data_IF_194165764824
#
_entry.id   IF_194165764824
#
_cell.length_a   1.000
_cell.length_b   1.000
_cell.length_c   1.000
_cell.angle_alpha   90.00
_cell.angle_beta   90.00
_cell.angle_gamma   90.00
#
_symmetry.space_group_name_H-M   'P 1'
#
loop_
_entity.id
_entity.type
_entity.pdbx_description
1 polymer ?
#
# COMPACT_ATOMS: atom_id res chain seq x y z
N UNK A 1 7.89 19.10 13.22
CA UNK A 1 7.28 18.51 11.73
C UNK A 1 6.31 17.36 12.15
N UNK A 2 5.19 17.84 11.98
CA UNK A 2 3.90 16.86 12.42
C UNK A 2 3.79 15.46 11.85
N UNK A 3 4.28 14.81 13.00
CA UNK A 3 4.05 13.19 12.39
C UNK A 3 2.71 13.33 12.26
N UNK A 4 2.31 12.95 11.61
CA UNK A 4 0.78 12.56 10.68
C UNK A 4 0.39 11.37 10.89
N UNK A 5 -0.36 11.62 12.45
CA UNK A 5 -0.77 10.62 12.91
C UNK A 5 -2.14 10.18 11.84
N UNK A 6 -1.84 8.90 11.53
CA UNK A 6 -3.29 8.13 10.63
C UNK A 6 -4.93 8.10 11.00
N UNK A 7 -5.01 8.21 12.96
CA UNK A 7 -6.10 8.43 13.04
C UNK A 7 -6.48 6.93 13.35
N UNK A 8 -7.98 7.06 13.68
CA UNK A 8 -8.46 5.48 13.67
C UNK A 8 -8.06 4.80 12.52
N UNK A 9 -7.01 3.87 11.98
CA UNK A 9 -7.27 2.55 11.35
C UNK A 9 -7.97 1.22 11.38
N UNK A 10 -8.74 1.22 10.37
CA UNK A 10 -9.07 -0.40 10.28
C UNK A 10 -8.02 -1.43 9.20
N UNK A 11 -7.50 -2.30 9.73
CA UNK A 11 -7.02 -3.35 8.58
C UNK A 11 -7.43 -4.69 8.07
N UNK A 12 -7.89 -5.44 7.26
CA UNK A 12 -8.06 -6.36 6.91
C UNK A 12 -6.87 -7.20 6.66
N UNK A 13 -6.86 -8.09 7.02
CA UNK A 13 -5.38 -8.97 7.23
C UNK A 13 -5.99 -10.13 6.00
N UNK A 14 -5.05 -10.43 4.90
CA UNK A 14 -5.17 -11.93 4.14
C UNK A 14 -7.07 -11.75 3.22
N UNK A 15 -7.36 -10.70 2.72
CA UNK A 15 -8.87 -10.41 2.50
C UNK A 15 -8.05 -11.48 0.69
N UNK A 16 -9.39 -11.85 0.90
CA UNK A 16 -9.27 -13.13 -0.62
C UNK A 16 -9.49 -12.83 -1.86
N UNK A 17 -8.50 -12.56 -2.63
CA UNK A 17 -8.28 -12.18 -3.87
C UNK A 17 -8.83 -12.67 -4.88
N UNK A 18 -9.14 -12.58 -6.23
CA UNK A 18 -10.60 -12.80 -6.84
C UNK A 18 -9.47 -12.63 -8.99
N UNK A 19 -8.46 -12.20 -8.29
CA UNK A 19 -7.95 -11.86 -10.37
C UNK A 19 -8.20 -9.85 -10.09
N UNK A 20 -9.23 -9.84 -9.76
CA UNK A 20 -9.53 -8.03 -10.20
C UNK A 20 -10.36 -7.95 -8.94
N UNK A 21 -10.06 -8.11 -7.86
CA UNK A 21 -10.38 -7.54 -6.66
C UNK A 21 -10.43 -8.69 -5.66
N UNK A 22 -11.58 -8.38 -4.56
CA UNK A 22 -11.65 -8.80 -3.33
C UNK A 22 -13.16 -9.66 -3.17
N UNK A 23 -12.99 -10.61 -2.45
CA UNK A 23 -14.47 -11.26 -2.33
C UNK A 23 -15.36 -10.72 -1.42
N UNK A 24 -14.54 -10.23 -0.01
CA UNK A 24 -14.85 -9.65 1.33
C UNK A 24 -15.55 -8.24 0.61
N UNK A 25 -16.93 -7.75 1.16
CA UNK A 25 -17.17 -6.30 0.89
C UNK A 25 -16.67 -5.05 1.06
N UNK A 26 -15.90 -5.01 2.28
CA UNK A 26 -15.12 -4.13 2.94
C UNK A 26 -14.20 -3.73 2.08
N UNK A 27 -13.11 -4.75 2.28
CA UNK A 27 -12.24 -4.83 0.73
C UNK A 27 -12.58 -4.34 0.04
N UNK A 28 -13.30 -5.47 -0.94
CA UNK A 28 -13.61 -4.59 -2.42
C UNK A 28 -14.44 -3.39 -2.47
N UNK A 29 -14.74 -2.95 -1.77
CA UNK A 29 -15.03 -1.03 -1.35
C UNK A 29 -13.87 -0.19 -1.07
N UNK A 30 -12.95 -0.59 -0.21
CA UNK A 30 -11.50 0.07 0.12
C UNK A 30 -10.33 -0.02 -1.35
N UNK A 31 -10.81 -1.49 -2.16
CA UNK A 31 -10.51 -1.31 -3.45
C UNK A 31 -10.49 -0.90 -4.33
N UNK A 32 -11.95 -0.72 -4.67
CA UNK A 32 -12.97 0.40 -5.58
C UNK A 32 -12.37 1.85 -5.38
N UNK A 33 -12.00 2.32 -4.20
CA UNK A 33 -11.69 3.57 -3.80
C UNK A 33 -10.20 4.00 -4.02
N UNK A 34 -9.26 3.01 -4.13
CA UNK A 34 -7.89 3.22 -4.25
C UNK A 34 -7.90 3.69 -5.70
N UNK A 35 -7.40 4.51 -5.88
CA UNK A 35 -6.64 5.65 -7.33
C UNK A 35 -6.59 4.52 -8.41
N UNK A 36 -7.43 4.55 -9.35
CA UNK A 36 -6.76 3.87 -10.95
C UNK A 36 -5.23 3.79 -10.78
N UNK A 37 -4.34 4.77 -10.88
CA UNK A 37 -3.09 4.76 -10.95
C UNK A 37 -2.50 3.44 -10.05
N UNK A 38 -2.80 3.82 -8.60
CA UNK A 38 -2.27 2.39 -7.57
C UNK A 38 -2.76 0.94 -8.10
N UNK A 39 -3.71 0.98 -8.40
CA UNK A 39 -4.97 -0.29 -9.04
C UNK A 39 -4.23 -1.07 -9.97
N UNK A 40 -3.41 -0.05 -11.10
CA UNK A 40 -2.81 -0.35 -12.34
C UNK A 40 -1.07 -1.23 -12.24
N UNK A 41 -1.10 -0.59 -11.17
CA UNK A 41 0.17 -1.24 -10.70
C UNK A 41 0.00 -1.93 -9.79
N UNK A 42 -0.79 -2.45 -8.99
CA UNK A 42 -1.04 -3.25 -7.73
C UNK A 42 -1.64 -4.84 -9.16
N UNK A 43 -2.30 -4.08 -10.31
CA UNK A 43 -2.72 -5.26 -10.64
C UNK A 43 -1.19 -6.35 -11.57
N UNK A 44 -0.49 -4.96 -12.24
CA UNK A 44 0.37 -5.36 -13.27
C UNK A 44 1.34 -6.45 -12.14
N UNK A 45 2.32 -5.63 -10.41
CA UNK A 45 2.38 -6.61 -10.28
C UNK A 45 2.22 -8.34 -9.36
N UNK A 46 0.76 -8.10 -9.28
CA UNK A 46 -0.14 -8.90 -8.85
C UNK A 46 0.13 -10.05 -10.20
N UNK A 47 -0.10 -9.88 -11.78
CA UNK A 47 -0.13 -10.71 -12.61
C UNK A 47 1.04 -11.43 -12.78
N UNK A 48 2.22 -10.66 -11.85
CA UNK A 48 3.70 -11.27 -11.59
C UNK A 48 4.01 -11.92 -10.75
N UNK A 49 2.57 -12.17 -9.87
CA UNK A 49 3.04 -13.62 -8.90
C UNK A 49 3.18 -12.71 -7.28
N UNK A 50 3.17 -11.51 -7.66
CA UNK A 50 2.81 -11.07 -6.00
C UNK A 50 1.37 -11.16 -5.62
N UNK A 51 1.21 -10.90 -4.13
CA UNK A 51 0.14 -11.30 -3.61
C UNK A 51 -0.35 -10.32 -2.86
N UNK A 52 -1.58 -9.93 -2.31
CA UNK A 52 -2.40 -9.00 -1.37
C UNK A 52 -1.87 -9.93 -0.58
N UNK A 53 -1.20 -8.78 0.93
CA UNK A 53 -1.30 -9.33 1.84
C UNK A 53 -2.67 -8.34 2.86
N UNK A 54 -2.52 -6.99 2.61
CA UNK A 54 -3.47 -6.66 3.49
C UNK A 54 -4.04 -5.28 3.23
N UNK A 55 -5.23 -4.84 3.69
CA UNK A 55 -5.99 -3.50 2.77
C UNK A 55 -6.11 -2.97 3.90
N UNK A 56 -5.92 -1.30 4.41
CA UNK A 56 -6.20 -0.74 5.51
C UNK A 56 -7.01 0.88 5.34
N UNK A 57 -8.25 1.21 6.00
CA UNK A 57 -8.50 2.65 5.65
C UNK A 57 -8.35 3.49 6.84
N UNK A 58 -7.64 4.52 6.59
CA UNK A 58 -7.91 5.49 7.75
C UNK A 58 -9.01 6.70 7.75
N UNK A 59 -10.00 6.20 8.51
CA UNK A 59 -11.41 6.64 8.38
C UNK A 59 -11.51 8.35 8.41
N UNK A 60 -10.62 9.26 9.44
CA UNK A 60 -10.61 10.30 9.26
C UNK A 60 -9.88 11.00 8.28
N UNK A 61 -9.16 10.24 7.11
CA UNK A 61 -8.16 11.01 6.04
C UNK A 61 -8.78 10.35 4.65
N UNK A 62 -10.10 9.19 4.98
CA UNK A 62 -10.28 8.57 3.96
C UNK A 62 -9.23 8.02 2.65
N UNK A 63 -8.26 7.89 3.09
CA UNK A 63 -7.05 6.99 2.94
C UNK A 63 -6.87 5.70 3.07
N UNK A 64 -6.50 5.18 1.70
CA UNK A 64 -6.41 4.15 1.53
C UNK A 64 -5.44 3.10 1.59
N UNK A 65 -4.51 2.46 2.08
CA UNK A 65 -3.82 1.54 1.82
C UNK A 65 -3.58 -0.09 1.32
N UNK A 66 -3.37 -0.21 0.32
CA UNK A 66 -2.94 -1.67 -0.14
C UNK A 66 -1.22 -2.22 0.24
N UNK A 67 -0.82 -2.84 0.80
CA UNK A 67 -0.11 -3.97 0.67
C UNK A 67 0.24 -4.86 0.08
N UNK A 68 1.51 -5.47 -0.32
CA UNK A 68 1.95 -6.14 -1.55
C UNK A 68 2.86 -7.46 -0.69
N UNK A 69 2.51 -8.47 -0.30
CA UNK A 69 3.36 -9.55 0.49
C UNK A 69 5.04 -9.07 -0.07
N UNK A 70 5.58 -8.71 -1.14
CA UNK A 70 7.16 -9.05 -1.68
C UNK A 70 7.34 -7.42 -2.17
N UNK A 71 8.31 -7.04 -1.94
CA UNK A 71 8.94 -5.92 -2.89
C UNK A 71 8.30 -5.79 -4.52
N UNK A 72 8.36 -4.28 -5.12
CA UNK A 72 7.93 -4.12 -6.02
C UNK A 72 8.68 -5.08 -7.52
N UNK A 73 8.11 -6.24 -8.10
CA UNK A 73 8.48 -6.70 -9.54
C UNK A 73 9.29 -5.93 -10.53
N UNK A 74 8.58 -5.03 -10.59
CA UNK A 74 8.84 -3.39 -11.57
C UNK A 74 9.20 -2.42 -10.85
N UNK A 75 10.58 -2.16 -10.53
CA UNK A 75 11.20 -0.91 -10.03
C UNK A 75 10.61 0.49 -10.98
N UNK A 76 9.58 1.13 -10.34
CA UNK A 76 9.36 2.82 -10.79
C UNK A 76 9.99 3.86 -10.29
N UNK A 77 9.76 4.92 -10.84
CA UNK A 77 10.60 6.22 -10.48
C UNK A 77 9.35 7.25 -10.09
N UNK A 78 9.48 8.18 -8.86
CA UNK A 78 8.22 8.87 -8.78
C UNK A 78 8.00 9.95 -9.89
N UNK A 79 6.79 10.55 -10.29
CA UNK A 79 6.24 10.91 -11.26
C UNK A 79 5.44 11.86 -10.89
N UNK A 80 4.36 12.65 -11.83
CA UNK A 80 3.22 13.18 -11.67
C UNK A 80 2.26 13.44 -10.74
N UNK A 81 2.04 12.06 -10.70
CA UNK A 81 0.67 11.27 -10.04
C UNK A 81 1.14 10.49 -9.05
N UNK A 82 1.95 9.84 -9.54
CA UNK A 82 2.70 8.96 -8.14
C UNK A 82 3.85 9.23 -7.75
N UNK A 83 4.14 9.37 -6.28
CA UNK A 83 5.25 9.30 -6.00
C UNK A 83 6.08 7.89 -5.27
N UNK A 84 7.34 7.74 -5.50
CA UNK A 84 7.81 6.39 -5.05
C UNK A 84 8.82 6.83 -4.06
N UNK A 85 8.30 6.23 -2.48
CA UNK A 85 9.30 6.21 -1.48
C UNK A 85 10.08 4.59 -1.53
N UNK A 86 11.08 4.99 -1.40
CA UNK A 86 12.45 3.95 -0.94
C UNK A 86 12.92 4.02 0.36
N UNK A 87 12.89 5.01 0.82
CA UNK A 87 13.62 5.23 2.44
C UNK A 87 12.54 5.97 3.47
N UNK A 88 12.95 5.52 4.74
CA UNK A 88 12.48 6.34 5.48
C UNK A 88 12.64 7.65 5.96
N UNK A 89 12.14 8.29 5.00
CA UNK A 89 12.17 10.16 4.85
C UNK A 89 10.29 10.81 5.59
N UNK A 90 10.68 11.54 6.06
CA UNK A 90 9.84 12.51 6.91
C UNK A 90 8.65 11.55 7.89
N UNK A 91 9.05 10.65 8.48
CA UNK A 91 8.38 9.69 9.37
C UNK A 91 6.91 9.50 8.85
N UNK A 92 6.59 9.14 7.65
CA UNK A 92 5.38 8.36 7.25
C UNK A 92 5.75 7.75 5.83
N UNK A 93 4.88 6.08 5.85
CA UNK A 93 4.44 5.56 4.95
C UNK A 93 5.45 4.32 4.44
N UNK A 94 6.42 4.66 4.71
CA UNK A 94 7.67 3.34 4.80
C UNK A 94 7.66 3.19 6.15
N UNK A 95 6.90 2.26 6.44
CA UNK A 95 7.18 1.22 8.00
C UNK A 95 8.30 0.49 7.62
N UNK A 96 9.11 0.42 8.87
CA UNK A 96 10.19 -0.70 8.99
C UNK A 96 9.26 -1.92 8.60
N UNK A 97 9.92 -2.74 7.79
CA UNK A 97 9.43 -4.02 6.83
C UNK A 97 9.22 -3.48 5.20
N UNK A 98 9.05 -2.69 4.70
CA UNK A 98 8.58 -1.80 3.24
C UNK A 98 10.09 -1.85 2.75
N UNK A 99 9.73 -2.60 1.29
CA UNK A 99 11.18 -2.42 0.47
C UNK A 99 10.48 -1.10 -0.08
N UNK A 100 9.50 -0.75 -0.52
CA UNK A 100 8.72 0.40 -1.09
C UNK A 100 7.41 1.26 -0.73
N UNK A 101 6.99 2.31 -0.71
CA UNK A 101 5.67 2.56 -1.27
C UNK A 101 5.16 3.79 -1.90
N UNK A 102 4.60 3.30 -2.78
CA UNK A 102 3.74 4.24 -4.04
C UNK A 102 2.68 5.09 -3.24
N UNK A 103 2.60 6.30 -3.71
CA UNK A 103 1.95 7.42 -2.91
C UNK A 103 1.05 7.85 -4.55
N UNK A 104 -0.26 8.20 -4.34
CA UNK A 104 -1.11 8.76 -4.89
C UNK A 104 -0.98 10.23 -4.53
N UNK A 105 0.07 11.04 -5.25
CA UNK A 105 0.01 12.74 -4.78
C UNK A 105 -1.02 13.44 -4.64
N UNK A 106 -2.55 12.79 -5.66
CA UNK A 106 -3.70 13.94 -5.45
C UNK A 106 -4.21 13.20 -4.08
N UNK A 107 -4.46 11.76 -4.14
CA UNK A 107 -5.26 11.71 -3.14
C UNK A 107 -4.99 11.19 -1.80
N UNK A 108 -3.53 10.66 -1.48
CA UNK A 108 -2.55 10.73 -0.14
C UNK A 108 -2.76 8.99 -0.36
N UNK A 109 -3.35 8.44 -1.36
CA UNK A 109 -3.47 6.90 -0.88
C UNK A 109 -2.05 6.10 -1.58
N UNK A 110 -2.03 4.84 -0.52
CA UNK A 110 -0.31 4.25 -0.68
C UNK A 110 -1.12 2.59 -1.23
N UNK A 111 0.33 2.45 -1.56
CA UNK A 111 0.42 0.96 -2.51
C UNK A 111 1.95 0.50 -1.60
N UNK A 112 1.50 -0.46 -0.53
CA UNK A 112 2.89 -0.52 0.02
C UNK A 112 3.24 -2.18 -0.18
N UNK A 113 4.77 -2.05 -0.38
CA UNK A 113 5.08 -3.53 -0.67
C UNK A 113 5.96 -4.08 0.33
N UNK A 114 5.75 -4.68 0.88
CA UNK A 114 6.48 -5.75 2.12
C UNK A 114 7.87 -6.78 1.35
N UNK A 115 8.68 -6.25 2.34
CA UNK A 115 10.15 -6.80 2.69
C UNK A 115 10.65 -7.83 3.86
N UNK A 116 9.92 -9.71 2.41
CA UNK A 116 10.07 -10.33 3.09
C UNK A 116 11.03 -10.54 4.28
N UNK A 117 12.65 -10.27 4.20
CA UNK A 117 13.44 -10.04 4.45
C UNK A 117 13.47 -9.64 5.93
N UNK A 118 12.71 -8.62 5.91
CA UNK A 118 13.01 -7.62 7.17
C UNK A 118 12.91 -7.99 8.03
N UNK A 119 13.77 -8.27 9.18
CA UNK A 119 13.91 -8.23 10.43
C UNK A 119 13.73 -7.27 11.69
N UNK A 120 12.75 -7.25 12.04
CA UNK A 120 12.62 -6.29 13.22
C UNK A 120 14.37 -6.46 14.28
N UNK A 121 15.07 -5.07 14.04
CA UNK A 121 16.02 -5.29 15.08
C UNK A 121 15.42 -4.89 16.63
N UNK A 122 15.10 -6.32 17.22
CA UNK A 122 14.68 -6.28 18.74
C UNK A 122 16.02 -5.77 19.72
N UNK A 123 15.71 -4.27 20.11
CA UNK A 123 16.91 -4.26 21.28
C UNK A 123 16.41 -4.02 22.28
#
# INVERSE_FOLDING_TARGET
MRIHDLGTTTQYECPTWTGNGFVEEVPQALWTRLPESLRKIALEDIHLGNNTESILESRERGIVLLALRTGPVIDRTSNSVVKVHTRHEYGNYCYDGTKATYEDIKTGCFLAFEDPDYKEQVY
#
